data_IF_918025075309
#
_entry.id   IF_918025075309
#
_cell.length_a   1.000
_cell.length_b   1.000
_cell.length_c   1.000
_cell.angle_alpha   90.00
_cell.angle_beta   90.00
_cell.angle_gamma   90.00
#
_symmetry.space_group_name_H-M   'P 1'
#
loop_
_entity.id
_entity.type
_entity.pdbx_description
1 polymer ?
#
# COMPACT_ATOMS: atom_id res chain seq x y z
N UNK A 1 -5.97 -1.91 -26.42
CA UNK A 1 -5.45 -2.21 -25.55
C UNK A 1 -4.42 -3.73 -25.69
N UNK A 2 -3.19 -3.95 -25.70
CA UNK A 2 -2.83 -4.81 -25.52
C UNK A 2 -2.78 -5.42 -24.37
N UNK A 3 -3.84 -7.10 -24.25
CA UNK A 3 -3.76 -7.67 -22.91
C UNK A 3 -2.45 -8.30 -23.00
N UNK A 4 -2.15 -8.84 -23.81
CA UNK A 4 -0.94 -10.06 -23.55
C UNK A 4 0.48 -9.27 -22.79
N UNK A 5 0.53 -7.99 -23.21
CA UNK A 5 1.11 -6.77 -22.51
C UNK A 5 0.89 -6.75 -20.94
N UNK A 6 -0.26 -6.69 -20.97
CA UNK A 6 -1.15 -5.97 -19.82
C UNK A 6 -0.73 -7.16 -18.34
N UNK A 7 -1.13 -8.06 -18.91
CA UNK A 7 -0.39 -9.58 -18.22
C UNK A 7 0.52 -9.67 -17.62
N UNK A 8 1.90 -9.58 -19.06
CA UNK A 8 3.36 -9.49 -18.78
C UNK A 8 3.80 -8.01 -17.42
N UNK A 9 2.73 -6.92 -17.99
CA UNK A 9 3.40 -5.68 -16.50
C UNK A 9 2.69 -6.69 -15.19
N UNK A 10 1.67 -6.61 -15.15
CA UNK A 10 1.26 -7.27 -13.80
C UNK A 10 2.02 -8.69 -13.18
N UNK A 11 2.20 -9.93 -14.20
CA UNK A 11 2.67 -10.88 -13.45
C UNK A 11 4.34 -10.64 -13.34
N UNK A 12 5.19 -9.83 -14.13
CA UNK A 12 6.42 -9.25 -13.74
C UNK A 12 6.87 -8.44 -12.88
N UNK A 13 5.58 -7.23 -12.41
CA UNK A 13 5.37 -6.30 -11.82
C UNK A 13 6.48 -5.27 -11.58
N UNK A 14 6.54 -4.74 -13.29
CA UNK A 14 7.40 -3.92 -14.01
C UNK A 14 7.72 -2.69 -13.13
N UNK A 15 8.75 -2.59 -12.69
CA UNK A 15 9.48 -1.35 -12.10
C UNK A 15 8.64 -1.42 -10.36
N UNK A 16 8.17 -2.55 -9.68
CA UNK A 16 7.47 -2.57 -8.40
C UNK A 16 8.49 -2.80 -7.69
N UNK A 17 8.95 -1.58 -6.79
CA UNK A 17 9.49 -2.20 -5.69
C UNK A 17 10.16 -0.80 -4.57
N UNK A 18 10.79 -1.34 -3.54
CA UNK A 18 10.81 -0.32 -2.83
C UNK A 18 12.64 0.27 -2.89
N UNK A 19 13.18 1.34 -2.94
CA UNK A 19 14.35 1.60 -3.21
C UNK A 19 14.60 2.44 -1.96
N UNK A 20 15.94 1.54 -1.33
CA UNK A 20 16.28 2.68 -0.12
C UNK A 20 17.27 3.97 -0.43
N UNK A 21 18.02 3.94 -1.58
CA UNK A 21 18.57 4.63 -2.19
C UNK A 21 18.39 6.33 -2.49
N UNK A 22 16.79 5.84 -2.50
CA UNK A 22 15.93 6.98 -3.53
C UNK A 22 16.13 8.54 -2.86
N UNK A 23 16.19 9.09 -3.77
CA UNK A 23 16.51 10.62 -3.62
C UNK A 23 15.01 11.39 -3.04
N UNK A 24 13.94 11.23 -3.64
CA UNK A 24 12.53 11.83 -2.81
C UNK A 24 11.91 10.33 -3.20
N UNK A 25 10.84 9.67 -1.95
CA UNK A 25 9.87 8.98 -1.96
C UNK A 25 8.69 9.85 -1.88
N UNK A 26 7.30 10.16 -2.11
CA UNK A 26 6.44 10.25 -2.50
C UNK A 26 4.98 9.58 -2.15
N UNK A 27 4.26 9.87 -1.29
CA UNK A 27 2.84 9.05 -1.10
C UNK A 27 1.90 10.17 -1.96
N UNK A 28 0.95 9.10 -2.64
CA UNK A 28 0.01 9.75 -3.75
C UNK A 28 -1.55 8.93 -3.19
N UNK A 29 -2.73 9.29 -2.95
CA UNK A 29 -3.60 8.86 -2.82
C UNK A 29 -4.71 9.38 -4.42
N UNK A 30 -4.67 7.97 -5.02
CA UNK A 30 -6.01 8.39 -6.04
C UNK A 30 -7.35 8.42 -5.59
N UNK A 31 -7.71 9.50 -6.27
CA UNK A 31 -8.90 10.37 -6.06
C UNK A 31 -10.06 9.39 -6.62
N UNK A 32 -9.92 9.00 -7.49
CA UNK A 32 -10.84 8.00 -8.39
C UNK A 32 -11.99 6.68 -7.11
N UNK A 33 -10.29 5.73 -6.95
CA UNK A 33 -10.62 4.32 -5.89
C UNK A 33 -10.13 4.35 -4.80
N UNK A 34 -9.25 5.47 -4.27
CA UNK A 34 -8.88 5.69 -2.73
C UNK A 34 -7.62 4.78 -3.05
N UNK A 35 -6.63 4.15 -4.14
CA UNK A 35 -5.45 3.75 -3.90
C UNK A 35 -4.16 4.25 -3.47
N UNK A 36 -3.76 3.61 -2.51
CA UNK A 36 -2.43 4.51 -2.31
C UNK A 36 -0.59 3.81 -3.23
N UNK A 37 -0.64 5.20 -3.82
CA UNK A 37 0.58 4.88 -4.59
C UNK A 37 1.42 5.47 -3.97
N UNK A 38 3.10 4.81 -3.88
CA UNK A 38 4.29 5.35 -3.22
C UNK A 38 5.40 5.46 -5.06
N UNK A 39 5.54 6.57 -4.79
CA UNK A 39 6.57 6.83 -5.94
C UNK A 39 8.57 6.84 -5.17
N UNK A 40 9.28 6.72 -6.07
CA UNK A 40 10.31 6.42 -5.38
C UNK A 40 11.35 6.89 -6.53
N UNK A 41 12.15 8.18 -6.59
CA UNK A 41 12.61 8.58 -7.52
C UNK A 41 14.04 9.06 -7.31
N UNK A 42 15.21 7.94 -7.79
CA UNK A 42 16.77 8.60 -7.48
C UNK A 42 16.98 9.45 -8.65
N UNK A 43 17.38 10.96 -8.38
CA UNK A 43 17.42 11.70 -8.84
C UNK A 43 19.28 11.97 -8.57
N UNK A 44 19.70 12.19 -9.80
CA UNK A 44 21.27 13.35 -10.02
C UNK A 44 21.23 14.06 -10.72
N UNK A 45 21.74 15.29 -10.08
CA UNK A 45 21.60 16.23 -10.54
C UNK A 45 19.97 16.93 -10.78
N UNK A 46 19.95 16.91 -12.07
CA UNK A 46 18.99 17.17 -12.43
C UNK A 46 18.27 16.33 -13.31
N UNK A 47 18.53 15.11 -13.48
CA UNK A 47 17.64 13.72 -14.21
C UNK A 47 17.33 12.63 -13.16
N UNK A 48 16.40 12.06 -13.50
CA UNK A 48 15.80 10.74 -12.88
C UNK A 48 16.47 9.97 -13.02
N UNK A 49 17.37 9.19 -12.47
CA UNK A 49 18.57 7.58 -12.98
C UNK A 49 17.90 6.84 -12.65
N UNK A 50 16.70 6.57 -11.90
CA UNK A 50 16.07 5.22 -10.95
C UNK A 50 14.23 5.78 -10.95
N UNK A 51 13.66 4.95 -11.09
CA UNK A 51 12.32 5.27 -10.59
C UNK A 51 10.99 4.10 -10.63
N UNK A 52 10.71 3.95 -9.47
CA UNK A 52 10.22 2.27 -8.84
C UNK A 52 8.99 3.06 -8.34
N UNK A 53 7.74 2.12 -7.85
CA UNK A 53 6.74 1.99 -6.95
C UNK A 53 6.33 1.53 -6.74
N UNK A 54 5.78 1.54 -5.26
CA UNK A 54 4.82 0.28 -5.12
C UNK A 54 3.48 1.00 -4.96
N UNK A 55 2.15 -0.25 -4.94
CA UNK A 55 1.02 0.31 -4.78
C UNK A 55 -0.16 -1.05 -4.16
N UNK A 56 -0.93 -0.17 -3.85
CA UNK A 56 -1.96 -1.27 -3.55
C UNK A 56 -3.51 -1.60 -4.14
N UNK A 57 -2.81 -0.44 -5.44
CA UNK A 57 -3.78 -0.56 -6.39
C UNK A 57 -4.12 -1.62 -7.26
N UNK A 58 -5.23 -1.78 -8.16
CA UNK A 58 -5.47 -2.92 -8.97
C UNK A 58 -4.87 -3.09 -10.34
N UNK A 59 -4.50 -3.82 -11.12
CA UNK A 59 -3.81 -3.76 -12.17
C UNK A 59 -3.67 -3.05 -13.34
N UNK A 60 -4.57 -2.37 -13.31
CA UNK A 60 -4.44 -0.75 -14.53
C UNK A 60 -3.64 -0.08 -13.69
N UNK A 61 -3.59 0.48 -12.25
CA UNK A 61 -3.26 1.35 -11.47
C UNK A 61 -1.54 1.04 -11.51
N UNK A 62 -1.36 -0.52 -11.54
CA UNK A 62 -0.05 -0.95 -11.28
C UNK A 62 0.44 -0.51 -13.34
N UNK A 63 -0.25 -1.00 -14.38
CA UNK A 63 0.33 -0.20 -15.76
C UNK A 63 0.86 0.84 -15.67
N UNK A 64 -0.23 1.87 -15.16
CA UNK A 64 -0.04 3.25 -15.40
C UNK A 64 1.27 3.49 -14.72
N UNK A 65 1.68 3.22 -13.40
CA UNK A 65 2.94 3.29 -12.25
C UNK A 65 3.87 2.88 -13.41
N UNK A 66 4.05 1.69 -13.42
CA UNK A 66 4.83 1.32 -14.39
C UNK A 66 5.39 1.93 -15.66
N UNK A 67 4.19 2.37 -16.63
CA UNK A 67 4.55 3.54 -17.65
C UNK A 67 4.87 4.74 -17.19
N UNK A 68 4.19 5.14 -16.07
CA UNK A 68 5.09 6.15 -15.92
C UNK A 68 6.50 6.22 -15.34
N UNK A 69 6.59 5.37 -14.53
CA UNK A 69 8.21 5.35 -14.24
C UNK A 69 9.21 4.59 -15.22
N UNK A 70 8.77 4.45 -16.11
CA UNK A 70 9.68 3.85 -17.22
C UNK A 70 9.44 4.99 -18.01
N UNK A 71 8.89 6.17 -18.59
CA UNK A 71 8.62 6.97 -19.02
C UNK A 71 9.93 8.15 -18.47
N UNK A 72 9.74 8.33 -17.27
CA UNK A 72 10.91 9.12 -16.30
C UNK A 72 11.66 8.84 -16.32
N UNK A 73 12.40 7.68 -16.27
CA UNK A 73 13.86 7.48 -16.12
C UNK A 73 14.60 7.81 -17.59
N UNK A 74 15.80 8.35 -17.13
CA UNK A 74 16.34 9.09 -18.04
C UNK A 74 16.58 10.55 -18.73
N UNK A 75 15.15 11.00 -18.07
CA UNK A 75 14.75 12.52 -18.12
C UNK A 75 15.04 13.38 -17.25
N UNK A 76 14.99 14.24 -17.53
CA UNK A 76 15.37 15.38 -16.34
C UNK A 76 14.07 15.99 -15.97
N UNK A 77 14.32 16.32 -14.56
CA UNK A 77 13.01 16.84 -13.44
C UNK A 77 12.23 17.48 -13.87
N UNK A 78 12.76 18.37 -15.42
CA UNK A 78 11.80 19.50 -15.90
C UNK A 78 10.92 19.03 -16.71
N UNK A 79 11.32 17.99 -17.54
CA UNK A 79 10.35 16.99 -18.37
C UNK A 79 9.42 16.14 -17.43
N UNK A 80 9.93 15.39 -16.55
CA UNK A 80 8.45 14.50 -15.45
C UNK A 80 7.53 15.27 -14.68
N UNK A 81 8.37 16.77 -14.51
CA UNK A 81 7.49 17.28 -14.26
C UNK A 81 5.89 17.74 -15.57
N UNK A 82 6.36 17.83 -16.72
CA UNK A 82 5.97 18.14 -17.82
C UNK A 82 4.81 17.01 -18.27
N UNK A 83 4.87 15.53 -17.51
CA UNK A 83 4.53 14.73 -18.24
C UNK A 83 3.20 14.22 -17.96
N UNK A 84 2.28 13.85 -19.02
CA UNK A 84 0.93 13.97 -19.52
C UNK A 84 0.10 12.66 -19.94
N UNK A 85 -0.68 12.14 -19.56
CA UNK A 85 -1.75 11.18 -19.49
C UNK A 85 -1.31 10.52 -21.39
N UNK A 86 -1.18 11.67 -22.29
CA UNK A 86 -0.57 11.46 -23.47
C UNK A 86 0.81 10.10 -23.58
N UNK A 87 1.63 11.05 -23.07
CA UNK A 87 3.01 10.47 -22.72
C UNK A 87 2.84 8.59 -21.92
N UNK A 88 1.98 8.31 -21.03
CA UNK A 88 1.92 7.02 -20.48
C UNK A 88 1.52 6.01 -21.24
N UNK A 89 0.44 6.97 -22.03
CA UNK A 89 -0.90 6.01 -22.74
C UNK A 89 -0.28 5.99 -24.30
N UNK A 90 1.01 6.82 -24.85
CA UNK A 90 1.99 6.45 -25.90
C UNK A 90 2.55 5.15 -25.58
N UNK A 91 3.32 4.76 -24.25
CA UNK A 91 3.85 3.75 -24.35
C UNK A 91 2.75 2.31 -23.62
N UNK A 92 1.51 1.92 -23.31
CA UNK A 92 0.89 1.01 -23.35
C UNK A 92 -0.91 2.05 -23.66
N UNK A 93 -1.35 1.90 -24.48
CA UNK A 93 -2.85 2.23 -24.54
C UNK A 93 -3.98 1.47 -23.40
N UNK A 94 -4.79 2.24 -23.24
CA UNK A 94 -5.33 2.14 -21.90
C UNK A 94 -7.19 1.66 -22.42
N UNK A 95 -7.83 1.00 -21.78
CA UNK A 95 -9.26 1.28 -22.44
C UNK A 95 -10.45 2.60 -21.59
N UNK A 96 -10.93 3.17 -22.30
CA UNK A 96 -11.62 4.21 -22.44
C UNK A 96 -12.69 4.68 -21.16
N UNK A 97 -12.52 3.50 -20.13
CA UNK A 97 -13.27 3.38 -18.94
C UNK A 97 -11.90 2.98 -17.84
N UNK A 98 -10.87 3.46 -18.07
CA UNK A 98 -9.65 2.87 -17.52
C UNK A 98 -8.70 4.43 -17.93
N UNK A 99 -8.89 4.79 -18.46
CA UNK A 99 -8.23 6.40 -18.69
C UNK A 99 -7.75 7.38 -17.39
N UNK A 100 -8.52 6.88 -16.06
CA UNK A 100 -8.38 7.77 -15.12
C UNK A 100 -6.46 7.13 -14.62
N UNK A 101 -6.70 5.95 -14.84
CA UNK A 101 -5.42 5.60 -14.42
C UNK A 101 -3.94 6.24 -14.78
N UNK A 102 -3.61 6.34 -16.43
CA UNK A 102 -2.68 7.36 -16.37
C UNK A 102 -2.67 9.03 -15.84
N UNK A 103 -3.60 9.31 -16.24
CA UNK A 103 -3.83 10.48 -14.95
C UNK A 103 -3.59 10.74 -13.60
N UNK A 104 -4.00 9.55 -12.91
CA UNK A 104 -3.85 9.40 -11.50
C UNK A 104 -2.29 9.39 -11.18
N UNK A 105 -1.50 8.22 -12.54
CA UNK A 105 0.16 8.00 -12.17
C UNK A 105 1.08 9.39 -12.50
N UNK A 106 0.14 10.22 -13.50
CA UNK A 106 1.11 11.72 -13.77
C UNK A 106 0.77 12.58 -12.41
N UNK A 107 -0.39 12.55 -11.64
CA UNK A 107 -0.15 13.38 -10.78
C UNK A 107 0.62 13.28 -9.78
N UNK A 108 0.66 11.67 -9.80
CA UNK A 108 1.47 10.84 -8.59
C UNK A 108 2.98 11.76 -8.74
N UNK A 109 3.21 11.42 -10.27
CA UNK A 109 4.53 11.67 -10.71
C UNK A 109 5.24 13.14 -10.59
N UNK A 110 4.38 14.25 -10.56
CA UNK A 110 3.93 15.55 -10.60
C UNK A 110 4.19 15.42 -9.12
N UNK A 111 3.65 15.15 -8.17
CA UNK A 111 3.42 15.35 -6.85
C UNK A 111 4.97 14.73 -6.81
N UNK A 112 5.38 13.59 -7.10
CA UNK A 112 7.02 13.37 -6.53
C UNK A 112 8.03 13.98 -6.69
N UNK A 113 7.86 14.88 -8.18
CA UNK A 113 8.58 15.76 -8.36
C UNK A 113 8.62 17.00 -7.32
N UNK A 114 7.37 17.90 -7.08
CA UNK A 114 7.05 18.88 -6.15
C UNK A 114 8.02 18.71 -5.20
N UNK A 115 7.81 17.25 -4.59
CA UNK A 115 7.90 17.06 -3.15
C UNK A 115 9.74 16.68 -3.26
N UNK A 116 10.23 16.36 -4.42
CA UNK A 116 11.70 16.78 -4.84
C UNK A 116 12.02 18.17 -4.58
N UNK A 117 11.75 19.03 -5.56
CA UNK A 117 11.92 20.63 -5.08
C UNK A 117 11.33 21.54 -3.99
N UNK A 118 10.64 20.72 -3.16
CA UNK A 118 9.83 21.40 -2.09
C UNK A 118 11.06 20.80 -0.76
N UNK A 119 11.64 19.64 -0.75
CA UNK A 119 12.16 18.86 0.51
C UNK A 119 10.97 18.18 1.32
N UNK A 120 9.78 17.88 0.52
CA UNK A 120 7.82 17.73 1.38
C UNK A 120 8.12 15.83 1.61
N UNK A 121 8.85 15.89 0.43
CA UNK A 121 9.01 14.15 0.53
C UNK A 121 9.06 13.33 1.91
N UNK A 122 8.21 12.06 1.91
CA UNK A 122 8.65 11.23 3.20
C UNK A 122 10.39 11.22 3.47
N UNK A 123 10.28 11.44 5.40
CA UNK A 123 11.92 11.30 5.73
C UNK A 123 12.27 9.97 5.33
N UNK A 124 14.16 9.84 5.61
CA UNK A 124 14.24 9.25 5.46
C UNK A 124 14.18 8.00 6.75
N UNK A 125 14.19 8.58 8.16
CA UNK A 125 13.50 7.39 9.10
C UNK A 125 12.28 6.99 8.70
N UNK A 126 11.32 7.41 7.86
CA UNK A 126 10.01 7.31 7.67
C UNK A 126 9.88 6.08 7.07
N UNK A 127 11.08 5.77 6.12
CA UNK A 127 11.07 4.86 4.71
C UNK A 127 11.37 3.98 5.47
N UNK A 128 10.83 3.03 6.17
CA UNK A 128 11.17 1.84 6.22
C UNK A 128 10.68 0.84 5.25
N UNK A 129 11.89 0.13 4.61
CA UNK A 129 11.80 -0.99 3.27
C UNK A 129 11.78 -2.21 4.19
N UNK A 130 11.12 -2.89 3.61
CA UNK A 130 11.38 -4.60 4.06
C UNK A 130 12.82 -4.73 4.46
N UNK A 131 14.10 -4.51 3.61
CA UNK A 131 15.21 -4.84 4.04
C UNK A 131 15.47 -4.55 5.09
N UNK A 132 15.09 -3.15 5.45
CA UNK A 132 15.56 -2.50 6.32
C UNK A 132 14.56 -2.94 7.92
N UNK A 133 13.12 -3.68 7.86
CA UNK A 133 12.52 -4.01 8.60
C UNK A 133 12.89 -5.45 8.64
N UNK A 134 13.05 -6.42 8.14
CA UNK A 134 13.47 -7.84 8.23
C UNK A 134 15.24 -7.68 9.12
N UNK A 135 15.80 -6.61 8.36
CA UNK A 135 17.38 -6.50 9.48
C UNK A 135 17.15 -5.95 11.17
N UNK A 136 16.31 -4.97 11.33
CA UNK A 136 15.44 -4.63 12.48
C UNK A 136 14.86 -5.88 13.37
N UNK A 137 14.26 -6.62 12.35
CA UNK A 137 13.64 -7.94 13.04
C UNK A 137 14.64 -9.15 13.52
N UNK A 138 16.15 -9.21 12.75
CA UNK A 138 16.61 -10.34 13.04
C UNK A 138 17.66 -9.32 14.00
N UNK A 139 18.11 -7.91 14.24
CA UNK A 139 18.66 -7.60 15.42
C UNK A 139 18.21 -7.70 16.72
N UNK A 140 16.97 -7.26 16.45
CA UNK A 140 16.12 -6.91 18.00
C UNK A 140 15.15 -7.91 18.70
N UNK A 141 14.95 -8.70 17.42
CA UNK A 141 13.81 -10.22 17.73
C UNK A 141 12.56 -9.21 17.92
N UNK A 142 11.69 -8.30 17.19
CA UNK A 142 10.64 -8.20 17.37
C UNK A 142 10.60 -6.92 16.54
N UNK A 143 9.62 -6.19 16.47
CA UNK A 143 9.10 -4.88 15.56
C UNK A 143 8.45 -4.21 15.89
N UNK A 144 8.00 -4.29 17.62
CA UNK A 144 7.18 -3.57 18.08
C UNK A 144 7.80 -1.87 17.95
N UNK A 145 6.57 -1.38 17.98
CA UNK A 145 6.12 0.37 17.97
C UNK A 145 6.91 0.69 16.45
N UNK A 146 7.25 0.05 15.56
CA UNK A 146 8.20 0.11 14.63
C UNK A 146 7.14 1.25 13.46
N UNK A 147 8.13 2.06 13.04
CA UNK A 147 7.07 2.75 11.61
C UNK A 147 7.10 1.96 10.45
N UNK A 148 6.36 0.99 10.00
CA UNK A 148 6.16 0.31 8.79
C UNK A 148 5.27 0.74 7.96
N UNK A 149 4.71 1.94 7.77
CA UNK A 149 3.93 2.29 6.76
C UNK A 149 4.17 1.87 5.62
N UNK A 150 3.10 1.49 4.48
CA UNK A 150 3.32 0.81 3.64
C UNK A 150 5.09 0.22 3.12
N UNK A 151 4.88 -0.80 4.18
CA UNK A 151 6.34 -1.47 4.31
C UNK A 151 5.86 -2.99 3.63
N UNK A 152 6.57 -3.04 1.65
CA UNK A 152 6.39 -4.55 1.91
C UNK A 152 7.10 -5.84 2.25
N UNK A 153 6.23 -6.90 3.06
CA UNK A 153 6.27 -7.91 3.88
C UNK A 153 5.39 -9.20 3.56
N UNK A 154 4.93 -8.97 1.42
CA UNK A 154 4.26 -9.77 0.63
C UNK A 154 4.94 -11.48 1.40
N UNK A 155 4.22 -12.37 2.02
CA UNK A 155 4.69 -13.42 1.42
C UNK A 155 5.58 -13.93 2.57
N UNK A 156 6.20 -12.93 3.44
CA UNK A 156 7.27 -13.43 4.85
C UNK A 156 6.85 -14.09 5.78
N UNK A 157 7.34 -14.91 6.50
CA UNK A 157 7.39 -15.73 7.81
C UNK A 157 7.37 -14.68 8.42
N UNK A 158 6.73 -14.72 9.41
CA UNK A 158 6.57 -13.58 10.39
C UNK A 158 5.82 -13.87 11.74
N UNK A 159 5.76 -15.27 11.67
CA UNK A 159 5.52 -16.26 12.87
C UNK A 159 6.05 -15.76 14.13
N UNK A 160 5.31 -15.77 15.22
CA UNK A 160 5.25 -15.43 16.33
C UNK A 160 6.29 -13.95 16.44
N UNK A 161 6.22 -13.36 15.79
CA UNK A 161 6.62 -11.78 15.63
C UNK A 161 5.98 -10.93 16.83
N UNK A 162 6.65 -10.07 17.55
CA UNK A 162 6.19 -8.84 18.57
C UNK A 162 5.95 -7.58 17.15
N UNK A 163 5.03 -7.75 17.22
CA UNK A 163 4.40 -6.23 16.13
C UNK A 163 3.48 -4.60 16.99
N UNK A 164 3.44 -5.07 18.48
CA UNK A 164 2.29 -4.51 19.13
C UNK A 164 2.73 -3.35 19.38
N UNK A 165 1.97 -2.37 18.53
CA UNK A 165 1.70 -1.14 18.60
C UNK A 165 2.33 -0.43 17.46
N UNK A 166 3.04 -1.43 16.60
CA UNK A 166 3.44 -1.04 15.11
C UNK A 166 2.54 -0.24 14.11
N UNK A 167 2.96 0.84 13.56
CA UNK A 167 2.70 0.97 12.54
C UNK A 167 2.53 0.64 11.11
N UNK A 168 1.53 -0.18 10.31
CA UNK A 168 1.89 -1.07 9.53
C UNK A 168 0.31 -0.55 8.25
N UNK A 169 0.25 0.86 8.38
CA UNK A 169 -0.19 1.62 8.21
C UNK A 169 0.07 1.03 6.79
N UNK A 170 -1.34 1.09 5.76
CA UNK A 170 -1.35 0.21 4.36
C UNK A 170 -0.25 -0.80 4.17
N UNK A 171 0.89 -1.10 5.48
CA UNK A 171 1.36 -2.24 4.84
C UNK A 171 0.71 -3.30 3.87
N UNK A 172 1.85 -3.85 3.25
CA UNK A 172 1.77 -5.47 2.50
C UNK A 172 2.06 -6.27 3.02
N UNK A 173 0.80 -7.40 3.69
CA UNK A 173 0.98 -8.24 4.51
C UNK A 173 0.48 -9.60 3.58
N UNK A 174 0.06 -9.54 2.39
CA UNK A 174 -0.78 -10.55 1.66
C UNK A 174 0.07 -12.13 1.71
N UNK A 175 -0.31 -12.93 1.79
CA UNK A 175 0.35 -14.44 2.25
C UNK A 175 1.10 -14.27 2.98
N UNK A 176 1.58 -13.35 4.04
CA UNK A 176 2.46 -13.52 4.54
C UNK A 176 2.00 -14.36 5.62
N UNK A 177 2.94 -15.38 6.61
CA UNK A 177 2.69 -15.95 7.81
C UNK A 177 3.17 -15.18 9.30
N UNK A 178 1.98 -15.23 10.25
CA UNK A 178 1.60 -14.29 11.13
C UNK A 178 1.25 -14.80 12.07
N UNK A 179 1.26 -16.25 12.00
CA UNK A 179 0.69 -17.11 12.84
C UNK A 179 1.37 -17.18 14.37
N UNK A 180 0.40 -16.90 15.47
CA UNK A 180 0.86 -16.43 16.77
C UNK A 180 1.91 -15.27 16.49
N UNK A 181 1.68 -14.08 15.79
CA UNK A 181 2.02 -13.08 15.82
C UNK A 181 1.44 -12.11 17.05
N UNK A 182 2.51 -11.12 17.75
CA UNK A 182 1.40 -10.20 18.29
C UNK A 182 1.10 -9.01 18.02
N UNK A 183 0.18 -8.78 17.29
CA UNK A 183 -0.40 -7.42 16.74
C UNK A 183 -1.24 -5.97 17.56
N UNK A 184 -0.91 -6.57 18.86
CA UNK A 184 -2.15 -5.66 19.80
C UNK A 184 -1.82 -4.96 19.50
N UNK A 185 -2.96 -3.65 19.81
CA UNK A 185 -2.38 -2.57 19.37
C UNK A 185 -1.89 -1.83 18.49
N UNK A 186 -1.50 -2.32 16.85
CA UNK A 186 -0.76 -2.47 15.82
C UNK A 186 -1.72 -1.30 15.08
N UNK A 187 -1.54 -0.71 14.25
CA UNK A 187 -2.00 0.05 13.39
C UNK A 187 -1.65 -0.27 12.22
N UNK A 188 -3.45 -0.88 11.59
CA UNK A 188 -3.10 -1.66 10.32
C UNK A 188 -4.39 -0.55 9.32
N UNK A 189 -4.49 0.27 9.07
CA UNK A 189 -5.29 1.27 8.73
C UNK A 189 -5.32 0.98 7.10
N UNK A 190 -6.12 0.29 6.50
CA UNK A 190 -5.67 0.06 5.49
C UNK A 190 -4.46 -0.89 4.61
N UNK A 191 -3.95 -2.05 5.71
CA UNK A 191 -3.09 -2.96 5.71
C UNK A 191 -3.97 -3.91 4.53
N UNK A 192 -3.19 -4.45 3.82
CA UNK A 192 -3.61 -5.38 2.94
C UNK A 192 -3.23 -6.89 3.61
N UNK A 193 -3.76 -7.63 4.11
CA UNK A 193 -3.76 -9.04 4.82
C UNK A 193 -4.85 -10.06 3.74
N UNK A 194 -4.27 -9.94 2.55
CA UNK A 194 -5.38 -10.77 1.79
C UNK A 194 -4.58 -12.52 1.90
N UNK A 195 -5.16 -13.40 2.48
CA UNK A 195 -4.88 -14.87 2.53
C UNK A 195 -3.45 -14.22 3.52
N UNK A 196 -3.39 -13.77 4.42
CA UNK A 196 -1.92 -13.75 5.18
C UNK A 196 -2.86 -15.13 6.14
N UNK A 197 -1.73 -15.86 6.74
CA UNK A 197 -2.44 -16.58 7.93
C UNK A 197 -2.11 -16.04 9.24
N UNK A 198 -3.40 -15.48 9.73
CA UNK A 198 -3.21 -15.16 11.21
C UNK A 198 -3.71 -15.83 12.41
N UNK A 199 -3.23 -17.53 12.28
CA UNK A 199 -4.05 -17.90 13.33
C UNK A 199 -3.20 -17.89 14.39
N UNK A 200 -3.88 -17.97 15.30
CA UNK A 200 -3.22 -17.52 16.52
C UNK A 200 -2.87 -16.22 16.88
N UNK A 201 -2.82 -15.67 16.31
CA UNK A 201 -2.51 -14.04 16.55
C UNK A 201 -3.40 -13.52 17.26
N UNK A 202 -2.27 -11.77 17.51
CA UNK A 202 -3.06 -11.27 18.78
C UNK A 202 -3.48 -9.79 18.22
N UNK A 203 -4.60 -9.76 17.51
CA UNK A 203 -5.22 -8.46 17.03
C UNK A 203 -6.00 -7.19 18.21
N UNK A 204 -5.93 -7.70 19.54
CA UNK A 204 -6.28 -7.03 20.18
C UNK A 204 -6.35 -5.30 20.26
N UNK A 205 -7.53 -4.66 20.24
CA UNK A 205 -7.13 -3.13 20.27
C UNK A 205 -6.78 -2.81 18.53
N UNK A 206 -6.35 -3.63 17.23
CA UNK A 206 -5.83 -3.13 16.53
C UNK A 206 -6.63 -2.48 15.72
N UNK A 207 -6.41 -1.19 15.10
CA UNK A 207 -6.88 -0.38 14.05
C UNK A 207 -6.82 -1.09 12.77
N UNK A 208 -8.25 -1.87 12.77
CA UNK A 208 -8.03 -2.84 10.78
C UNK A 208 -9.58 -1.50 10.26
N UNK A 209 -9.18 -0.68 10.76
CA UNK A 209 -10.47 0.01 9.55
C UNK A 209 -9.61 0.29 8.50
N UNK A 210 -10.81 0.11 7.01
CA UNK A 210 -10.47 -0.06 6.13
C UNK A 210 -9.08 -1.33 5.48
N UNK A 211 -8.60 -2.18 6.60
CA UNK A 211 -7.76 -3.30 6.26
C UNK A 211 -8.30 -4.04 5.42
N UNK A 212 -7.93 -5.00 4.38
CA UNK A 212 -8.46 -6.17 3.25
C UNK A 212 -7.66 -7.47 4.09
N UNK A 213 -8.66 -8.16 4.56
CA UNK A 213 -8.76 -9.45 5.18
C UNK A 213 -8.99 -10.44 4.25
N UNK A 214 -9.45 -10.13 3.08
CA UNK A 214 -10.12 -11.44 2.56
C UNK A 214 -9.13 -12.48 2.25
N UNK A 215 -9.83 -14.16 2.60
CA UNK A 215 -8.86 -15.39 2.57
C UNK A 215 -8.12 -15.13 3.67
N UNK A 216 -8.27 -14.54 4.68
CA UNK A 216 -6.93 -14.66 6.02
C UNK A 216 -7.48 -15.69 6.81
N UNK A 217 -6.56 -16.32 7.43
CA UNK A 217 -6.68 -17.41 8.44
C UNK A 217 -6.73 -17.00 9.37
N UNK A 218 -7.96 -16.96 10.12
CA UNK A 218 -8.30 -16.33 11.74
C UNK A 218 -8.46 -17.10 13.00
N UNK A 219 -8.18 -18.59 12.54
CA UNK A 219 -8.64 -19.53 13.53
C UNK A 219 -7.98 -19.29 14.85
N UNK A 220 -8.53 -19.03 16.09
CA UNK A 220 -8.08 -18.96 17.32
C UNK A 220 -7.15 -17.89 17.14
N UNK A 221 -7.33 -16.92 15.95
CA UNK A 221 -7.10 -15.34 16.36
C UNK A 221 -7.98 -14.42 17.17
N UNK A 222 -6.96 -13.16 17.75
CA UNK A 222 -7.77 -12.65 18.88
C UNK A 222 -7.98 -11.09 18.17
N UNK A 223 -9.41 -10.83 18.34
CA UNK A 223 -9.91 -9.71 17.52
C UNK A 223 -10.59 -8.79 18.83
N UNK A 224 -10.56 -9.00 19.95
CA UNK A 224 -11.25 -8.21 21.01
C UNK A 224 -10.81 -6.75 20.62
N UNK A 225 -11.96 -5.83 20.98
CA UNK A 225 -11.83 -4.20 20.95
C UNK A 225 -11.19 -4.01 19.70
N UNK A 226 -10.68 -4.80 19.03
CA UNK A 226 -10.05 -3.67 17.12
C UNK A 226 -11.03 -3.34 16.56
N UNK A 227 -10.71 -2.46 15.84
CA UNK A 227 -11.44 -1.22 15.26
C UNK A 227 -11.44 -1.51 13.81
N UNK A 228 -12.93 -1.38 13.12
CA UNK A 228 -13.13 -1.85 12.02
C UNK A 228 -13.97 -0.64 11.68
N UNK A 229 -14.65 -0.01 10.05
CA UNK A 229 -15.25 0.54 9.59
C UNK A 229 -15.93 -0.36 8.19
N UNK A 230 -17.08 0.63 7.64
CA UNK A 230 -17.46 0.56 6.13
C UNK A 230 -16.05 -0.70 5.21
N UNK A 231 -15.20 0.63 5.29
CA UNK A 231 -14.03 -0.08 4.55
C UNK A 231 -13.79 -1.18 4.88
N UNK A 232 -13.55 -1.98 5.77
CA UNK A 232 -12.90 -3.30 6.28
C UNK A 232 -13.55 -4.44 5.80
N UNK A 233 -12.39 -5.45 4.89
CA UNK A 233 -13.11 -6.18 4.16
C UNK A 233 -12.79 -7.71 4.95
N UNK A 234 -13.65 -8.29 4.71
CA UNK A 234 -13.61 -9.65 5.84
C UNK A 234 -14.56 -10.64 4.74
N UNK A 235 -14.14 -11.81 4.62
CA UNK A 235 -14.81 -13.20 4.34
C UNK A 235 -16.02 -13.16 4.72
N UNK A 236 -17.39 -14.12 4.31
CA UNK A 236 -18.33 -14.46 4.96
C UNK A 236 -18.21 -15.13 6.09
N UNK A 237 -17.18 -15.97 6.02
CA UNK A 237 -17.14 -16.62 7.62
C UNK A 237 -16.10 -16.28 8.37
N UNK A 238 -15.66 -14.99 8.24
CA UNK A 238 -15.40 -14.19 9.35
C UNK A 238 -16.35 -13.31 9.57
N UNK A 239 -17.40 -13.07 9.42
CA UNK A 239 -18.53 -12.31 10.10
C UNK A 239 -18.85 -12.14 11.22
N UNK A 240 -18.27 -14.04 12.14
CA UNK A 240 -18.53 -13.44 13.56
C UNK A 240 -17.47 -12.51 14.32
N UNK A 241 -16.69 -12.26 13.94
CA UNK A 241 -15.58 -11.10 14.18
C UNK A 241 -16.01 -9.94 14.36
N UNK A 242 -16.96 -9.08 13.44
CA UNK A 242 -17.90 -7.98 14.50
C UNK A 242 -18.67 -8.10 15.16
N UNK A 243 -18.73 -9.20 16.18
CA UNK A 243 -19.26 -8.97 17.46
C UNK A 243 -18.37 -9.18 18.49
N UNK A 244 -16.81 -9.12 18.25
CA UNK A 244 -16.01 -8.93 19.39
C UNK A 244 -15.21 -7.28 19.08
N UNK A 245 -15.25 -7.02 17.98
CA UNK A 245 -14.30 -5.43 17.46
C UNK A 245 -15.71 -4.62 17.42
N UNK A 246 -14.75 -3.80 17.35
CA UNK A 246 -15.84 -1.91 18.04
C UNK A 246 -15.99 -1.53 16.35
N UNK A 247 -17.25 -0.96 15.96
CA UNK A 247 -17.05 -0.61 14.42
C UNK A 247 -17.00 1.15 15.41
N UNK A 248 -16.07 1.69 14.17
CA UNK A 248 -15.36 3.25 14.18
C UNK A 248 -16.12 3.40 12.72
N UNK A 249 -16.74 5.00 13.07
CA UNK A 249 -17.75 5.71 11.75
C UNK A 249 -19.27 5.36 11.62
N UNK A 250 -19.47 5.81 10.13
CA UNK A 250 -20.77 6.07 9.79
C UNK A 250 -21.41 4.72 9.71
N UNK A 251 -22.06 3.76 10.69
CA UNK A 251 -23.06 3.12 9.87
C UNK A 251 -24.42 3.85 8.62
N UNK A 252 -23.56 2.73 7.57
CA UNK A 252 -24.74 3.20 5.91
C UNK A 252 -26.11 2.78 5.65
N UNK A 253 -26.60 2.91 7.08
CA UNK A 253 -28.00 2.16 6.81
C UNK A 253 -29.01 3.30 8.21
N UNK A 254 -28.32 4.35 8.62
CA UNK A 254 -29.27 5.36 9.99
C UNK A 254 -29.17 6.81 9.12
N UNK A 255 -29.92 6.75 7.50
CA UNK A 255 -30.36 8.60 7.49
C UNK A 255 -31.26 8.20 6.45
N UNK A 256 -32.14 7.16 6.35
CA UNK A 256 -33.78 7.50 5.77
C UNK A 256 -35.09 7.21 6.35
N UNK A 257 -35.05 7.44 7.91
CA UNK A 257 -35.81 7.58 8.49
C UNK A 257 -36.29 9.14 9.11
N UNK A 258 -36.80 10.06 8.50
CA UNK A 258 -37.23 11.69 8.87
C UNK A 258 -37.59 11.91 7.40
N UNK A 259 -38.44 11.55 6.83
CA UNK A 259 -39.36 12.59 5.77
C UNK A 259 -40.42 11.70 5.98
N UNK A 260 -41.29 11.73 6.91
CA UNK A 260 -42.70 11.93 6.68
C UNK A 260 -43.42 13.60 6.57
#
# INVERSE_FOLDING_TARGET
MDYERFKEINDTRLNYREMDDATVVSSYRNTGCGDGYRLYLKIDSDRVVDASYTTTGCGFGLAALAMATEWARGRSVEEVERITAADVEGMFEFPERRKNYPESAVEAMQKAIADFRNGTGISADDRVSRTVALQKLKEQGHLRGEKLTQVILEGEDLRGVDFEGANLQNAFLQNANLEGANLRGARLRGAFLNSCNLKNADLREADLRWAKLAGAQVDGAQFDGALYDVGTRLDQRQVHLYRVMKQEGKTLYTEQAGRV
#
